data_IF_691453976193
#
_entry.id   IF_691453976193
#
_cell.length_a   1.000
_cell.length_b   1.000
_cell.length_c   1.000
_cell.angle_alpha   90.00
_cell.angle_beta   90.00
_cell.angle_gamma   90.00
#
_symmetry.space_group_name_H-M   'P 1'
#
loop_
_entity.id
_entity.type
_entity.pdbx_description
1 polymer ?
#
# COMPACT_ATOMS: atom_id res chain seq x y z
N UNK A 1 -34.33 1.71 -9.38
CA UNK A 1 -33.58 0.93 -9.06
C UNK A 1 -32.01 0.64 -9.14
N UNK A 2 -31.99 1.07 -10.75
CA UNK A 2 -30.35 1.13 -10.95
C UNK A 2 -29.61 2.45 -10.31
N UNK A 3 -30.63 3.58 -10.40
CA UNK A 3 -29.30 4.90 -9.93
C UNK A 3 -29.58 5.06 -8.44
N UNK A 4 -30.48 3.96 -7.40
CA UNK A 4 -30.14 3.98 -6.06
C UNK A 4 -28.63 2.95 -6.34
N UNK A 5 -28.58 1.95 -6.77
CA UNK A 5 -27.37 0.91 -6.88
C UNK A 5 -25.91 1.61 -7.34
N UNK A 6 -25.85 2.72 -8.28
CA UNK A 6 -24.98 3.23 -8.62
C UNK A 6 -24.47 4.36 -7.64
N UNK A 7 -25.60 5.21 -7.10
CA UNK A 7 -25.20 6.16 -6.39
C UNK A 7 -24.30 5.24 -4.95
N UNK A 8 -25.33 4.60 -4.42
CA UNK A 8 -24.61 3.51 -2.97
C UNK A 8 -22.94 3.26 -3.33
N UNK A 9 -22.92 2.89 -4.83
CA UNK A 9 -21.67 1.90 -5.23
C UNK A 9 -20.02 3.29 -5.31
N UNK A 10 -21.09 4.19 -6.04
CA UNK A 10 -20.31 5.41 -6.05
C UNK A 10 -19.99 6.25 -4.27
N UNK A 11 -20.43 6.12 -3.48
CA UNK A 11 -20.74 6.38 -2.37
C UNK A 11 -19.17 5.71 -1.59
N UNK A 12 -19.46 4.46 -1.78
CA UNK A 12 -18.73 3.06 -1.20
C UNK A 12 -17.25 3.55 -2.11
N UNK A 13 -16.98 3.69 -2.66
CA UNK A 13 -16.02 4.23 -3.70
C UNK A 13 -15.36 5.31 -3.13
N UNK A 14 -16.02 6.09 -3.04
CA UNK A 14 -15.50 7.56 -2.39
C UNK A 14 -15.26 7.30 -0.82
N UNK A 15 -15.96 6.62 0.02
CA UNK A 15 -15.35 6.48 1.16
C UNK A 15 -13.86 5.53 0.78
N UNK A 16 -13.94 4.11 0.18
CA UNK A 16 -12.62 3.29 0.24
C UNK A 16 -11.83 4.29 -0.14
N UNK A 17 -11.34 5.18 -1.29
CA UNK A 17 -10.54 5.77 -1.60
C UNK A 17 -9.70 7.06 -0.21
N UNK A 18 -10.65 7.38 0.12
CA UNK A 18 -10.27 8.37 1.73
C UNK A 18 -9.54 7.02 2.72
N UNK A 19 -10.50 5.99 2.56
CA UNK A 19 -9.62 5.09 3.52
C UNK A 19 -8.05 4.27 3.36
N UNK A 20 -8.25 4.20 2.06
CA UNK A 20 -6.94 3.92 1.62
C UNK A 20 -5.75 4.66 1.56
N UNK A 21 -6.42 6.03 1.05
CA UNK A 21 -5.47 7.59 1.59
C UNK A 21 -4.69 7.53 2.85
N UNK A 22 -5.64 7.31 3.68
CA UNK A 22 -5.30 7.11 5.21
C UNK A 22 -4.02 5.69 5.38
N UNK A 23 -4.56 4.82 5.17
CA UNK A 23 -3.56 3.76 5.38
C UNK A 23 -2.47 4.04 4.62
N UNK A 24 -2.62 4.90 3.42
CA UNK A 24 -1.43 5.13 2.92
C UNK A 24 -0.41 5.90 3.73
N UNK A 25 -0.82 7.08 3.98
CA UNK A 25 -0.39 7.90 4.74
C UNK A 25 0.24 7.58 6.55
N UNK A 26 -0.61 6.69 7.02
CA UNK A 26 0.03 5.87 8.29
C UNK A 26 0.59 5.05 8.19
N UNK A 27 0.77 4.58 7.09
CA UNK A 27 1.83 2.44 6.52
C UNK A 27 2.99 3.91 6.10
N UNK A 28 3.26 4.67 5.52
CA UNK A 28 4.40 5.65 5.19
C UNK A 28 4.66 6.42 6.19
N UNK A 29 4.52 7.09 7.09
CA UNK A 29 4.54 8.05 8.44
C UNK A 29 5.47 7.41 9.08
N UNK A 30 4.52 5.69 9.41
CA UNK A 30 4.91 4.93 10.83
C UNK A 30 5.88 4.29 10.72
N UNK A 31 5.56 3.45 9.28
CA UNK A 31 6.23 2.14 9.19
C UNK A 31 7.50 2.69 8.35
N UNK A 32 6.98 2.97 7.23
CA UNK A 32 8.42 2.90 6.00
C UNK A 32 9.21 4.27 6.95
N UNK A 33 8.73 5.31 7.23
CA UNK A 33 9.90 6.20 7.43
C UNK A 33 10.38 5.78 8.48
N UNK A 34 10.14 5.13 9.67
CA UNK A 34 10.95 4.15 10.50
C UNK A 34 12.07 3.41 10.22
N UNK A 35 11.44 2.41 9.29
CA UNK A 35 12.43 1.61 8.60
C UNK A 35 13.45 1.85 7.66
N UNK A 36 13.42 3.05 6.92
CA UNK A 36 14.25 3.78 6.23
C UNK A 36 15.15 4.51 7.33
N UNK A 37 14.75 5.10 8.31
CA UNK A 37 15.24 6.07 9.64
C UNK A 37 16.86 4.65 10.00
N UNK A 38 15.94 3.41 10.41
CA UNK A 38 17.15 2.49 11.03
C UNK A 38 17.90 1.87 9.63
N UNK A 39 17.39 1.76 8.07
CA UNK A 39 18.30 1.87 7.26
C UNK A 39 19.48 2.82 7.40
N UNK A 40 18.95 3.58 7.16
CA UNK A 40 19.90 5.20 7.11
C UNK A 40 21.75 4.84 8.33
N UNK A 41 21.22 3.96 9.84
CA UNK A 41 22.56 4.17 10.16
C UNK A 41 22.91 3.16 9.74
N UNK A 42 23.15 2.14 8.86
CA UNK A 42 23.54 0.70 8.63
C UNK A 42 24.14 1.56 7.21
N UNK A 43 24.16 2.57 6.84
CA UNK A 43 24.43 3.75 5.27
C UNK A 43 23.21 3.20 4.00
N UNK A 44 21.97 2.50 4.86
CA UNK A 44 21.17 2.64 3.46
C UNK A 44 20.48 3.55 3.27
N UNK A 45 20.63 4.09 2.15
CA UNK A 45 19.48 5.54 1.88
C UNK A 45 18.19 4.88 1.40
N UNK A 46 17.25 5.19 0.97
CA UNK A 46 15.82 4.80 0.45
C UNK A 46 16.52 4.73 -1.41
N UNK A 47 15.95 4.02 -2.06
CA UNK A 47 16.19 3.65 -3.47
C UNK A 47 15.78 5.58 -3.83
N UNK A 48 17.01 5.91 -4.95
CA UNK A 48 16.41 7.23 -6.02
C UNK A 48 15.76 7.20 -6.67
N UNK A 49 15.76 6.03 -7.34
CA UNK A 49 14.75 5.55 -8.72
C UNK A 49 13.30 6.26 -8.32
N UNK A 50 13.15 5.77 -7.23
CA UNK A 50 11.37 6.16 -6.63
C UNK A 50 11.06 7.80 -6.70
N UNK A 51 12.24 8.33 -6.32
CA UNK A 51 12.51 10.46 -6.27
C UNK A 51 10.77 10.56 -5.64
N UNK A 52 10.07 9.93 -4.47
CA UNK A 52 9.11 9.82 -3.68
C UNK A 52 7.97 10.18 -4.17
N UNK A 53 7.71 8.89 -5.72
CA UNK A 53 6.73 8.57 -6.76
C UNK A 53 5.68 7.47 -5.64
N UNK A 54 6.06 7.20 -4.60
CA UNK A 54 5.25 6.25 -3.77
C UNK A 54 5.50 4.81 -4.01
N UNK A 55 6.01 4.21 -5.35
CA UNK A 55 5.96 2.64 -5.43
C UNK A 55 7.09 2.13 -4.37
N UNK A 56 7.72 2.81 -4.09
CA UNK A 56 8.66 1.63 -2.66
C UNK A 56 8.27 1.41 -1.36
N UNK A 57 7.01 2.21 -1.61
CA UNK A 57 6.10 2.04 -0.16
C UNK A 57 5.17 0.71 -0.52
N UNK A 58 4.84 0.59 -1.66
CA UNK A 58 4.40 -0.84 -2.10
C UNK A 58 5.29 -2.07 -1.70
N UNK A 59 6.59 -2.11 -2.37
CA UNK A 59 7.17 -2.86 -1.91
C UNK A 59 7.72 -3.27 -0.62
N UNK A 60 7.83 -2.16 0.40
CA UNK A 60 8.09 -2.35 1.17
C UNK A 60 6.49 -3.15 1.90
N UNK A 61 5.62 -2.89 1.75
CA UNK A 61 4.15 -3.36 2.10
C UNK A 61 4.84 -4.83 1.85
N UNK A 62 4.75 -5.25 0.43
CA UNK A 62 4.45 -6.67 0.39
C UNK A 62 5.88 -7.27 0.61
N UNK A 63 6.66 -6.93 0.95
CA UNK A 63 8.30 -7.62 1.18
C UNK A 63 7.73 -8.04 2.91
N UNK A 64 7.15 -7.33 3.72
CA UNK A 64 6.71 -7.18 5.04
C UNK A 64 5.61 -8.43 5.19
N UNK A 65 4.69 -7.93 4.53
CA UNK A 65 3.29 -8.93 4.48
C UNK A 65 3.73 -10.48 4.07
N UNK A 66 4.68 -10.65 3.03
CA UNK A 66 5.36 -11.97 2.60
C UNK A 66 6.03 -13.02 3.42
N UNK A 67 6.92 -11.86 4.57
CA UNK A 67 7.97 -11.98 5.05
C UNK A 67 8.76 -12.96 4.52
N UNK A 68 9.32 -12.44 3.18
CA UNK A 68 9.82 -13.40 2.40
C UNK A 68 11.24 -12.20 1.81
N UNK A 69 11.89 -12.01 1.48
CA UNK A 69 12.94 -11.44 0.59
C UNK A 69 12.40 -12.18 -0.83
N UNK A 70 12.78 -11.43 -1.96
CA UNK A 70 13.11 -11.84 -3.13
C UNK A 70 14.78 -12.16 -3.42
N UNK A 71 14.86 -12.96 -3.89
CA UNK A 71 16.39 -13.05 -4.66
C UNK A 71 17.02 -11.50 -5.51
N UNK A 72 15.86 -11.49 -6.39
CA UNK A 72 16.36 -9.88 -6.92
C UNK A 72 15.24 -9.27 -6.83
N UNK A 73 15.60 -7.50 -6.14
CA UNK A 73 14.60 -6.71 -5.47
C UNK A 73 14.97 -5.47 -5.52
N UNK A 74 14.09 -4.36 -5.92
CA UNK A 74 14.73 -3.17 -6.45
C UNK A 74 14.92 -2.39 -4.96
N UNK A 75 14.37 -2.76 -3.84
CA UNK A 75 14.65 -2.55 -2.58
C UNK A 75 15.05 -3.61 -1.74
N UNK A 76 16.00 -2.80 -0.62
CA UNK A 76 16.75 -4.15 0.32
C UNK A 76 15.91 -4.67 1.20
N UNK A 77 15.25 -5.83 0.90
CA UNK A 77 14.11 -6.84 1.22
C UNK A 77 14.86 -7.28 2.57
N UNK A 78 15.94 -7.81 2.88
CA UNK A 78 16.76 -8.20 3.73
C UNK A 78 16.32 -7.28 5.25
N UNK A 79 16.62 -6.02 4.80
CA UNK A 79 16.79 -5.04 5.88
C UNK A 79 15.25 -4.39 6.13
N UNK A 80 14.56 -4.61 5.22
CA UNK A 80 12.78 -4.29 5.32
C UNK A 80 12.53 -5.25 6.18
N UNK A 81 12.81 -6.47 6.37
CA UNK A 81 12.73 -7.62 7.32
C UNK A 81 13.06 -7.33 8.66
N UNK A 82 14.33 -6.88 8.80
CA UNK A 82 14.89 -6.98 9.99
C UNK A 82 14.30 -5.72 10.83
N UNK A 83 14.06 -4.65 10.05
CA UNK A 83 13.38 -3.68 11.13
C UNK A 83 11.67 -3.67 10.94
N UNK A 84 11.41 -4.44 10.70
CA UNK A 84 9.80 -4.35 10.58
C UNK A 84 9.59 -4.89 12.05
N UNK A 85 8.75 -4.07 12.62
CA UNK A 85 7.98 -4.12 13.80
C UNK A 85 6.77 -4.83 13.52
N UNK A 86 6.06 -5.59 14.09
CA UNK A 86 5.18 -6.31 14.24
C UNK A 86 3.46 -5.59 13.98
N UNK A 87 3.58 -4.32 14.71
CA UNK A 87 2.86 -3.14 14.30
C UNK A 87 2.70 -2.35 12.53
N UNK A 88 4.15 -2.98 12.32
CA UNK A 88 4.50 -2.47 10.67
C UNK A 88 3.29 -3.52 10.11
N UNK A 89 3.51 -4.68 10.14
CA UNK A 89 3.00 -5.64 9.51
C UNK A 89 1.38 -5.79 9.20
N UNK A 90 0.70 -4.87 10.39
CA UNK A 90 -0.83 -4.62 10.46
C UNK A 90 -1.06 -3.65 9.89
N UNK A 91 -0.67 -2.73 9.54
CA UNK A 91 0.02 -1.58 8.65
C UNK A 91 -0.01 -1.79 7.44
N UNK A 92 0.74 -2.83 6.78
CA UNK A 92 0.78 -2.81 5.63
C UNK A 92 -0.24 -3.80 5.02
N UNK A 93 -0.77 -4.83 5.61
CA UNK A 93 -1.82 -5.32 5.33
C UNK A 93 -3.54 -4.70 5.12
N UNK A 94 -3.57 -3.60 6.28
CA UNK A 94 -4.40 -2.66 6.06
C UNK A 94 -4.06 -1.70 5.04
N UNK A 95 -2.77 -1.41 4.51
CA UNK A 95 -2.45 -0.57 3.05
C UNK A 95 -3.06 -1.50 2.14
N UNK A 96 -2.45 -2.49 1.94
CA UNK A 96 -2.72 -3.41 0.71
C UNK A 96 -3.80 -4.07 0.65
N UNK A 97 -4.85 -4.57 1.64
CA UNK A 97 -6.11 -5.32 1.78
C UNK A 97 -7.21 -3.61 1.22
N UNK A 98 -6.92 -2.62 1.60
CA UNK A 98 -8.07 -1.45 1.48
C UNK A 98 -7.32 -1.28 -0.50
N UNK A 99 -6.51 -1.38 -1.03
CA UNK A 99 -6.43 -0.92 -2.09
C UNK A 99 -6.44 -1.86 -2.61
N UNK A 100 -6.99 -3.35 -2.56
CA UNK A 100 -7.42 -4.70 -3.19
C UNK A 100 -8.74 -3.94 -3.10
N UNK A 101 -9.77 -4.07 -1.56
CA UNK A 101 -11.03 -3.62 -2.10
C UNK A 101 -11.36 -2.42 -2.99
N UNK A 102 -10.71 -1.68 -2.98
CA UNK A 102 -10.98 -0.57 -3.82
C UNK A 102 -10.90 -0.91 -5.20
N UNK A 103 -9.87 -1.73 -5.36
CA UNK A 103 -9.84 -1.77 -6.56
C UNK A 103 -11.25 -3.25 -7.49
N UNK A 104 -11.70 -3.96 -6.53
CA UNK A 104 -11.90 -4.89 -6.51
C UNK A 104 -13.61 -4.07 -6.61
N UNK A 105 -14.04 -3.21 -5.87
CA UNK A 105 -14.87 -2.22 -5.90
C UNK A 105 -15.47 -1.61 -7.42
N UNK A 106 -13.91 -0.73 -8.20
CA UNK A 106 -13.53 -0.48 -9.23
C UNK A 106 -14.10 -1.09 -10.53
N UNK A 107 -13.22 -2.59 -10.15
CA UNK A 107 -13.63 -3.56 -11.09
C UNK A 107 -15.09 -3.71 -11.35
N UNK A 108 -15.91 -3.70 -10.19
CA UNK A 108 -17.33 -3.70 -10.61
C UNK A 108 -18.02 -2.87 -11.19
N UNK A 109 -17.82 -2.11 -10.75
CA UNK A 109 -18.35 -0.22 -11.56
C UNK A 109 -17.44 -0.28 -12.70
N UNK A 110 -17.39 -0.82 -13.14
CA UNK A 110 -16.57 -0.31 -14.73
C UNK A 110 -17.62 -1.60 -15.40
N UNK A 111 -17.40 -3.34 -14.73
CA UNK A 111 -18.13 -4.33 -15.20
C UNK A 111 -20.10 -3.67 -15.42
N UNK A 112 -20.06 -2.85 -14.97
CA UNK A 112 -21.79 -2.75 -14.56
C UNK A 112 -21.47 -1.62 -15.50
N UNK A 113 -20.54 -0.60 -15.62
CA UNK A 113 -21.28 1.33 -15.97
C UNK A 113 -20.20 1.16 -16.89
N UNK A 114 -19.17 0.20 -17.45
CA UNK A 114 -18.29 0.97 -18.25
C UNK A 114 -18.27 0.98 -19.74
N UNK A 115 -18.50 1.97 -20.86
CA UNK A 115 -18.71 2.05 -22.07
C UNK A 115 -18.61 0.92 -22.64
N UNK A 116 -19.35 0.28 -23.98
CA UNK A 116 -18.86 -1.29 -24.60
C UNK A 116 -18.05 -0.66 -25.58
#
# INVERSE_FOLDING_TARGET
MEIIFEDWLALCAVILIFLWGIATFCFSRISVKYIECEMAKEGQLPPEWDKGIGARITMYAMVIVAKKAADVSPVNDQLILRYARKKDWYLAVFFLGSFVVLMCVGGIAYYLYGPE
#
